data_IF_471130011979
#
_entry.id   IF_471130011979
#
_cell.length_a   1.000
_cell.length_b   1.000
_cell.length_c   1.000
_cell.angle_alpha   90.00
_cell.angle_beta   90.00
_cell.angle_gamma   90.00
#
_symmetry.space_group_name_H-M   'P 1'
#
loop_
_entity.id
_entity.type
_entity.pdbx_description
1 polymer ?
#
# COMPACT_ATOMS: atom_id res chain seq x y z
N UNK A 1 -15.20 -33.07 -7.54
CA UNK A 1 -14.30 -32.81 -6.87
C UNK A 1 -14.01 -31.57 -6.94
N UNK A 2 -12.96 -30.76 -6.41
CA UNK A 2 -12.67 -29.78 -5.87
C UNK A 2 -11.86 -29.05 -6.41
N UNK A 3 -11.08 -29.67 -7.22
CA UNK A 3 -9.56 -29.22 -7.62
C UNK A 3 -9.82 -27.66 -8.09
N UNK A 4 -10.32 -27.37 -8.62
CA UNK A 4 -10.44 -26.18 -9.22
C UNK A 4 -11.71 -25.27 -8.84
N UNK A 5 -11.89 -25.20 -8.02
CA UNK A 5 -11.97 -24.03 -6.66
C UNK A 5 -11.23 -23.31 -6.86
N UNK A 6 -11.87 -22.31 -6.81
CA UNK A 6 -10.67 -21.00 -6.90
C UNK A 6 -11.10 -20.03 -5.65
N UNK A 7 -10.02 -19.83 -4.78
CA UNK A 7 -9.87 -19.41 -3.66
C UNK A 7 -10.62 -17.90 -3.81
N UNK A 8 -11.54 -17.49 -3.85
CA UNK A 8 -11.71 -15.65 -4.05
C UNK A 8 -11.29 -15.44 -2.74
N UNK A 9 -10.21 -14.31 -2.79
CA UNK A 9 -10.11 -13.53 -1.37
C UNK A 9 -11.06 -12.39 -1.45
N UNK A 10 -11.85 -12.29 -0.88
CA UNK A 10 -13.14 -10.97 -1.05
C UNK A 10 -12.42 -9.68 -0.18
N UNK A 11 -12.15 -8.65 -1.03
CA UNK A 11 -11.77 -7.93 0.27
C UNK A 11 -12.55 -6.62 0.35
N UNK A 12 -13.43 -6.36 1.74
CA UNK A 12 -13.93 -5.09 1.99
C UNK A 12 -13.57 -3.99 2.22
N UNK A 13 -14.03 -2.75 1.42
CA UNK A 13 -13.28 -1.67 1.22
C UNK A 13 -14.18 -1.30 2.23
N UNK A 14 -13.23 -0.44 3.55
CA UNK A 14 -14.15 0.41 4.34
C UNK A 14 -12.99 1.71 4.60
N UNK A 15 -13.72 2.61 5.57
CA UNK A 15 -12.87 4.20 5.49
C UNK A 15 -12.49 3.84 7.32
N UNK A 16 -11.17 3.80 7.32
CA UNK A 16 -10.97 4.02 8.92
C UNK A 16 -10.72 5.30 8.98
N UNK A 17 -10.98 5.75 10.33
CA UNK A 17 -10.91 7.08 10.82
C UNK A 17 -9.53 7.65 10.71
N UNK A 18 -9.33 8.71 10.64
CA UNK A 18 -8.15 9.42 10.38
C UNK A 18 -7.27 9.79 11.42
N UNK A 19 -7.82 9.08 12.96
CA UNK A 19 -6.83 8.63 13.86
C UNK A 19 -5.87 7.82 13.67
N UNK A 20 -7.30 6.54 13.25
CA UNK A 20 -6.32 5.48 12.83
C UNK A 20 -5.47 5.46 11.24
N UNK A 21 -5.51 6.92 10.39
CA UNK A 21 -4.19 6.58 9.41
C UNK A 21 -3.51 7.39 9.91
N UNK A 22 -3.57 8.46 10.96
CA UNK A 22 -2.47 9.18 11.50
C UNK A 22 -1.58 8.04 11.72
N UNK A 23 -1.79 6.99 12.81
CA UNK A 23 -1.44 6.14 13.90
C UNK A 23 -0.55 5.43 12.65
N UNK A 24 -0.86 4.66 11.83
CA UNK A 24 -0.59 3.28 10.59
C UNK A 24 0.28 4.18 9.97
N UNK A 25 0.61 5.78 9.83
CA UNK A 25 1.28 6.23 8.70
C UNK A 25 2.56 6.62 10.24
N UNK A 26 2.36 7.04 11.36
CA UNK A 26 3.73 7.06 12.23
C UNK A 26 4.19 6.07 12.41
N UNK A 27 3.54 4.49 12.59
CA UNK A 27 4.19 3.45 12.45
C UNK A 27 5.06 2.54 11.49
N UNK A 28 4.54 3.35 10.32
CA UNK A 28 5.40 2.99 8.97
C UNK A 28 6.66 3.76 9.07
N UNK A 29 6.75 5.15 9.37
CA UNK A 29 7.47 5.53 9.33
C UNK A 29 8.88 5.49 10.47
N UNK A 30 8.24 5.08 11.51
CA UNK A 30 8.96 4.48 12.92
C UNK A 30 10.13 3.03 12.39
N UNK A 31 8.75 2.44 11.68
CA UNK A 31 9.51 1.33 11.34
C UNK A 31 10.48 1.07 10.05
N UNK A 32 10.19 2.03 8.90
CA UNK A 32 11.09 2.42 8.06
C UNK A 32 12.42 2.92 8.36
N UNK A 33 12.60 3.40 9.25
CA UNK A 33 13.47 4.33 9.38
C UNK A 33 14.24 3.99 11.07
N UNK A 34 14.09 2.96 11.57
CA UNK A 34 14.83 2.34 12.25
C UNK A 34 15.94 1.72 11.90
N UNK A 35 16.74 1.66 12.99
CA UNK A 35 18.30 1.77 12.14
C UNK A 35 18.96 0.41 12.07
N UNK A 36 17.75 -0.75 12.21
CA UNK A 36 17.84 -1.79 12.23
C UNK A 36 17.22 -2.79 10.70
N UNK A 37 16.21 -1.65 9.87
CA UNK A 37 15.61 -1.57 9.43
C UNK A 37 16.36 -2.25 8.09
N UNK A 38 16.52 -3.23 7.46
CA UNK A 38 17.07 -3.55 6.28
C UNK A 38 15.96 -4.06 5.32
N UNK A 39 16.14 -3.17 4.09
CA UNK A 39 15.35 -3.57 3.12
C UNK A 39 15.24 -4.87 2.42
N UNK A 40 16.50 -5.64 2.19
CA UNK A 40 16.24 -7.31 1.78
C UNK A 40 15.57 -7.67 3.03
N UNK A 41 15.33 -7.59 4.21
CA UNK A 41 14.51 -8.46 5.08
C UNK A 41 13.39 -8.33 5.64
N UNK A 42 13.28 -6.77 5.98
CA UNK A 42 12.15 -6.14 6.46
C UNK A 42 11.40 -5.43 5.27
N UNK A 43 11.48 -5.75 3.93
CA UNK A 43 10.79 -4.83 3.30
C UNK A 43 10.35 -6.20 2.20
N UNK A 44 8.79 -6.39 1.40
CA UNK A 44 8.38 -7.20 0.75
C UNK A 44 7.51 -6.50 -0.07
N UNK A 45 8.25 -6.46 -1.18
CA UNK A 45 7.59 -5.61 -2.57
C UNK A 45 6.74 -6.85 -3.10
N UNK A 46 5.61 -6.87 -3.47
CA UNK A 46 5.11 -8.04 -4.79
C UNK A 46 4.78 -7.16 -5.99
N UNK A 47 5.84 -7.49 -6.95
CA UNK A 47 5.55 -7.28 -8.17
C UNK A 47 5.36 -8.07 -9.08
N UNK A 48 4.68 -9.34 -9.28
CA UNK A 48 3.71 -9.56 -9.95
C UNK A 48 2.13 -9.12 -10.01
N UNK A 49 1.39 -9.65 -11.02
CA UNK A 49 0.71 -8.92 -11.13
C UNK A 49 -0.12 -9.86 -11.88
N UNK A 50 -1.59 -10.12 -11.83
CA UNK A 50 -2.90 -10.76 -12.67
C UNK A 50 -3.20 -10.11 -13.60
N UNK A 51 -3.03 -8.65 -13.13
CA UNK A 51 -3.89 -7.69 -13.96
C UNK A 51 -2.69 -7.19 -15.40
N UNK A 52 -3.12 -6.04 -16.00
CA UNK A 52 -2.46 -5.91 -17.11
C UNK A 52 -1.16 -5.44 -16.81
N UNK A 53 -0.15 -5.54 -17.74
CA UNK A 53 1.32 -5.42 -17.25
C UNK A 53 1.18 -4.06 -17.07
N UNK A 54 0.84 -3.02 -17.87
CA UNK A 54 0.74 -1.01 -17.25
C UNK A 54 0.40 -1.07 -16.20
N UNK A 55 -0.44 -1.97 -15.58
CA UNK A 55 -0.73 -1.71 -14.18
C UNK A 55 -0.03 -2.36 -12.84
N UNK A 56 1.13 -2.97 -13.35
CA UNK A 56 2.15 -3.70 -11.89
C UNK A 56 3.02 -3.21 -11.39
N UNK A 57 3.19 -3.35 -10.69
CA UNK A 57 4.29 -3.04 -9.75
C UNK A 57 5.84 -2.88 -10.49
N UNK A 58 5.83 -3.92 -10.85
CA UNK A 58 7.28 -4.13 -11.29
C UNK A 58 7.52 -3.31 -12.73
N UNK A 59 6.32 -3.50 -13.58
CA UNK A 59 6.09 -2.18 -14.42
C UNK A 59 6.63 -0.64 -14.17
N UNK A 60 5.36 -0.57 -13.18
CA UNK A 60 5.92 1.33 -12.62
C UNK A 60 7.19 1.57 -12.20
N UNK A 61 7.78 -0.12 -11.86
CA UNK A 61 9.15 0.60 -10.78
C UNK A 61 10.04 0.69 -12.05
N UNK A 62 10.10 -0.43 -12.88
CA UNK A 62 10.60 0.02 -14.34
C UNK A 62 10.56 1.35 -14.76
N UNK A 63 9.43 1.55 -15.36
CA UNK A 63 9.01 2.87 -16.21
C UNK A 63 9.43 4.38 -15.19
N UNK A 64 9.52 4.40 -14.21
CA UNK A 64 9.77 5.22 -13.04
C UNK A 64 11.52 5.39 -12.56
N UNK A 65 12.42 4.02 -12.79
CA UNK A 65 13.55 3.82 -12.75
C UNK A 65 13.71 3.92 -10.84
N UNK A 66 12.80 2.72 -10.73
CA UNK A 66 12.72 2.81 -8.98
C UNK A 66 13.24 1.57 -9.15
N UNK A 67 14.34 1.55 -7.53
CA UNK A 67 14.70 0.21 -7.04
C UNK A 67 13.51 0.26 -5.70
N UNK A 68 14.23 -1.09 -4.49
CA UNK A 68 13.40 -1.21 -3.67
C UNK A 68 13.61 0.61 -3.05
N UNK A 69 14.93 1.20 -2.72
CA UNK A 69 15.04 2.24 -1.88
C UNK A 69 13.92 3.48 -2.31
N UNK A 70 13.72 3.09 -3.51
CA UNK A 70 13.06 4.65 -3.75
C UNK A 70 11.91 4.52 -3.56
N UNK A 71 11.41 3.28 -3.14
CA UNK A 71 10.10 2.98 -3.07
C UNK A 71 9.63 2.92 -1.45
N UNK A 72 10.78 2.62 -0.53
CA UNK A 72 11.04 3.27 1.01
C UNK A 72 10.75 4.42 0.96
N UNK A 73 11.51 5.61 0.17
CA UNK A 73 11.58 7.01 0.15
C UNK A 73 10.35 7.59 -0.18
N UNK A 74 9.57 6.91 -0.99
CA UNK A 74 8.25 7.41 -1.37
C UNK A 74 7.06 7.17 -0.48
N UNK A 75 7.37 6.07 0.58
CA UNK A 75 6.80 5.71 1.59
C UNK A 75 6.55 6.31 2.87
N UNK A 76 7.85 6.73 2.90
CA UNK A 76 8.34 7.89 3.81
C UNK A 76 7.25 8.65 4.04
N UNK A 77 6.84 9.65 3.20
CA UNK A 77 6.34 10.92 2.69
C UNK A 77 4.42 10.69 2.10
N UNK A 78 4.22 9.86 2.60
CA UNK A 78 2.65 9.45 2.63
C UNK A 78 2.55 10.12 3.72
N UNK A 79 1.06 10.83 3.30
CA UNK A 79 0.47 11.67 4.17
C UNK A 79 -1.20 11.21 4.38
N UNK A 80 -1.32 11.76 5.44
CA UNK A 80 -3.25 11.65 5.83
C UNK A 80 -3.74 11.69 4.49
N UNK A 81 -3.74 13.28 3.89
CA UNK A 81 -4.48 13.53 2.54
C UNK A 81 -4.24 11.94 1.57
N UNK A 82 -3.59 11.82 1.30
CA UNK A 82 -3.15 10.19 0.42
C UNK A 82 -3.71 8.97 0.61
N UNK A 83 -4.56 8.90 1.85
CA UNK A 83 -5.09 7.87 2.11
C UNK A 83 -7.01 7.49 1.24
N UNK A 84 -6.70 6.19 0.56
CA UNK A 84 -7.69 6.25 0.03
C UNK A 84 -8.86 5.19 0.78
N UNK A 85 -8.60 3.98 1.27
CA UNK A 85 -9.74 3.75 1.93
C UNK A 85 -8.62 2.07 2.48
N UNK A 86 -9.12 1.44 3.19
CA UNK A 86 -8.90 0.34 4.01
C UNK A 86 -9.78 -1.16 3.83
N UNK A 87 -8.75 -2.08 3.35
CA UNK A 87 -9.55 -3.50 2.58
C UNK A 87 -9.38 -4.45 3.71
N UNK A 88 -10.87 -4.97 4.18
CA UNK A 88 -10.51 -6.30 5.01
C UNK A 88 -10.96 -7.20 3.92
N UNK A 89 -10.30 -8.60 4.35
CA UNK A 89 -10.20 -9.66 4.17
C UNK A 89 -11.76 -10.36 4.92
N UNK A 90 -12.25 -10.82 3.96
CA UNK A 90 -13.84 -11.04 4.69
C UNK A 90 -13.70 -12.05 5.15
N UNK A 91 -12.41 -13.15 4.94
CA UNK A 91 -12.50 -14.51 5.74
C UNK A 91 -11.32 -14.41 6.91
N UNK A 92 -10.56 -13.40 6.68
CA UNK A 92 -9.71 -12.71 7.79
C UNK A 92 -9.58 -11.55 8.25
N UNK A 93 -10.49 -11.03 9.33
CA UNK A 93 -10.77 -9.50 9.65
C UNK A 93 -10.22 -9.01 10.44
N UNK A 94 -9.06 -9.82 11.11
CA UNK A 94 -8.24 -9.57 12.06
C UNK A 94 -7.09 -8.74 11.21
N UNK A 95 -6.56 -8.00 12.08
CA UNK A 95 -5.61 -7.03 11.95
C UNK A 95 -4.06 -8.39 11.61
N UNK A 96 -2.81 -7.57 10.44
CA UNK A 96 -3.12 -6.37 9.73
C UNK A 96 -4.38 -6.30 9.04
N UNK A 97 -4.64 -4.89 9.06
CA UNK A 97 -5.51 -4.48 7.84
C UNK A 97 -4.24 -4.02 6.46
N UNK A 98 -5.19 -3.41 5.33
CA UNK A 98 -4.81 -3.28 4.09
C UNK A 98 -4.43 -1.97 4.34
N UNK A 99 -3.94 -1.23 4.01
CA UNK A 99 -4.50 0.45 3.86
C UNK A 99 -3.72 0.63 2.73
N UNK A 100 -4.71 1.53 1.91
CA UNK A 100 -4.67 1.74 0.61
C UNK A 100 -4.67 3.50 0.09
N UNK A 101 -3.20 3.84 -0.43
CA UNK A 101 -3.09 5.62 -0.92
C UNK A 101 -2.84 4.94 -1.82
N UNK A 102 -3.35 6.91 -2.58
CA UNK A 102 -2.73 7.04 -3.54
C UNK A 102 -1.80 7.83 -3.86
N UNK A 103 -0.83 8.65 -4.66
CA UNK A 103 0.03 9.37 -4.57
C UNK A 103 0.66 9.80 -5.74
N UNK A 104 0.52 11.11 -6.32
CA UNK A 104 1.25 11.94 -7.89
C UNK A 104 2.42 11.45 -7.68
N UNK A 105 3.05 11.03 -8.67
CA UNK A 105 4.45 10.75 -9.19
C UNK A 105 4.54 11.22 -10.13
N UNK A 106 5.30 12.43 -10.76
CA UNK A 106 5.27 12.68 -11.98
C UNK A 106 4.00 12.89 -12.95
N UNK A 107 3.03 13.47 -12.08
CA UNK A 107 1.58 14.04 -12.55
C UNK A 107 0.91 12.60 -12.81
N UNK A 108 1.42 11.30 -12.97
CA UNK A 108 0.38 9.81 -12.74
C UNK A 108 0.09 9.26 -11.54
N UNK A 109 -1.13 9.22 -10.95
CA UNK A 109 -1.49 8.52 -9.79
C UNK A 109 -1.15 7.32 -9.75
N UNK A 110 -0.28 6.54 -8.47
CA UNK A 110 0.26 5.69 -7.96
C UNK A 110 -0.27 5.43 -6.88
N UNK A 111 -0.96 3.78 -6.96
CA UNK A 111 -2.09 3.09 -6.31
C UNK A 111 -1.08 2.26 -5.40
N UNK A 112 -1.10 2.50 -4.02
CA UNK A 112 0.01 1.71 -3.13
C UNK A 112 -0.70 1.49 -2.09
N UNK A 113 -0.50 -0.19 -1.86
CA UNK A 113 -1.59 -0.89 -0.81
C UNK A 113 -0.32 -1.32 0.09
N UNK A 114 -0.69 -1.15 1.52
CA UNK A 114 0.53 -1.56 2.10
C UNK A 114 -0.01 -2.61 3.68
N UNK A 115 0.43 -2.98 4.06
CA UNK A 115 0.64 -3.28 5.69
C UNK A 115 1.79 -3.73 6.40
N UNK A 116 1.38 -3.57 7.86
CA UNK A 116 2.52 -3.68 8.66
C UNK A 116 2.28 -5.15 9.40
N UNK A 117 3.78 -6.11 9.01
CA UNK A 117 3.32 -7.38 9.99
C UNK A 117 4.74 -7.84 10.74
N UNK A 118 4.06 -8.40 12.18
CA UNK A 118 5.16 -8.57 13.08
C UNK A 118 4.97 -7.63 14.48
N UNK A 119 5.22 -8.47 15.34
CA UNK A 119 5.06 -7.84 16.89
C UNK A 119 6.34 -7.44 17.63
N UNK A 120 7.79 -8.54 17.17
CA UNK A 120 8.96 -7.65 17.81
C UNK A 120 9.47 -7.51 16.48
N UNK A 121 9.96 -8.25 15.04
CA UNK A 121 10.60 -7.53 14.09
C UNK A 121 9.49 -7.30 13.12
N UNK A 122 9.32 -5.93 12.74
CA UNK A 122 8.30 -5.60 11.85
C UNK A 122 8.79 -5.81 10.57
N UNK A 123 7.75 -6.11 9.38
CA UNK A 123 8.14 -6.05 8.23
C UNK A 123 7.03 -5.33 7.88
N UNK A 124 7.30 -4.16 6.84
CA UNK A 124 6.48 -3.59 5.59
C UNK A 124 6.48 -4.48 4.19
N UNK A 125 4.97 -4.94 3.83
CA UNK A 125 4.72 -5.60 3.36
C UNK A 125 3.46 -4.55 1.85
N UNK A 126 4.56 -3.95 0.91
CA UNK A 126 4.23 -3.49 0.06
C UNK A 126 3.19 -4.55 -1.35
N UNK A 127 1.73 -4.41 -1.19
CA UNK A 127 1.36 -5.39 -2.04
C UNK A 127 1.06 -4.60 -3.30
N UNK A 128 1.37 -3.58 -3.34
CA UNK A 128 0.70 -3.11 -4.61
C UNK A 128 1.40 -1.32 -4.52
N UNK A 129 2.54 -1.12 -5.52
CA UNK A 129 3.09 0.16 -6.01
C UNK A 129 2.58 0.46 -7.60
N UNK A 130 1.97 0.42 -8.52
CA UNK A 130 1.14 0.63 -9.75
C UNK A 130 0.62 1.61 -9.96
N UNK A 131 0.47 2.34 -11.67
CA UNK A 131 -0.36 3.11 -12.07
C UNK A 131 -1.76 2.73 -11.37
N UNK A 132 -2.64 4.10 -11.28
CA UNK A 132 -3.62 3.58 -11.04
C UNK A 132 -4.72 3.12 -12.04
N UNK A 133 -5.14 2.20 -11.93
CA UNK A 133 -6.08 1.92 -12.91
C UNK A 133 -7.81 2.71 -12.98
N UNK A 134 -7.91 2.99 -11.87
CA UNK A 134 -9.68 3.64 -11.97
C UNK A 134 -9.03 5.09 -10.65
N UNK A 135 -10.06 5.74 -11.07
CA UNK A 135 -10.28 7.03 -9.91
C UNK A 135 -10.27 6.38 -8.62
N UNK A 136 -9.47 7.08 -7.83
CA UNK A 136 -9.33 7.19 -6.12
C UNK A 136 -9.91 8.43 -5.64
N UNK A 137 -10.60 7.95 -4.21
CA UNK A 137 -11.30 9.14 -3.11
C UNK A 137 -10.00 8.95 -2.40
N UNK A 138 -10.03 10.46 -1.99
CA UNK A 138 -9.43 10.73 -0.48
C UNK A 138 -10.03 11.21 0.35
N UNK A 139 -10.83 10.62 1.56
CA UNK A 139 -11.40 11.04 2.11
C UNK A 139 -11.08 12.40 2.85
N UNK A 140 -9.92 12.30 3.14
CA UNK A 140 -9.27 13.32 4.02
C UNK A 140 -8.35 14.11 3.18
N UNK A 141 -8.99 14.48 2.02
CA UNK A 141 -7.17 15.72 1.28
C UNK A 141 -8.94 16.67 1.63
N UNK A 142 -8.09 17.80 2.35
CA UNK A 142 -8.52 18.94 2.24
C UNK A 142 -8.14 19.99 0.90
N UNK A 143 -8.79 21.32 1.15
CA UNK A 143 -9.12 22.35 -0.15
C UNK A 143 -9.20 21.93 -1.20
N UNK A 144 -10.25 20.88 -1.12
CA UNK A 144 -10.78 19.97 -2.33
C UNK A 144 -12.02 21.26 -2.94
N UNK A 145 -12.26 22.30 -2.33
CA UNK A 145 -13.19 23.44 -2.62
C UNK A 145 -12.89 24.73 -3.12
N UNK A 146 -13.28 24.59 -2.77
CA UNK A 146 -12.66 25.32 -3.26
C UNK A 146 -13.58 25.89 -3.40
#
# INVERSE_FOLDING_TARGET
TFRNVEVIVIKIPIRSEKKAVKAFLEELKVVLEDEDFDIADNLLIIKSSKDEIEYSTNYTMMDLDYDSSDIVERLKELTVSEYSETLIDKDDDKPPLLFVFGKDINNKLIYIKLKIKGTITKKVLCLSFHYAKHDMEFPYKQGGRR
#
